data_IF_755495702527
#
_entry.id   IF_755495702527
#
_cell.length_a   1.000
_cell.length_b   1.000
_cell.length_c   1.000
_cell.angle_alpha   90.00
_cell.angle_beta   90.00
_cell.angle_gamma   90.00
#
_symmetry.space_group_name_H-M   'P 1'
#
loop_
_entity.id
_entity.type
_entity.pdbx_description
1 polymer ?
#
# COMPACT_ATOMS: atom_id res chain seq x y z
N UNK A 1 -26.06 -8.41 6.40
CA UNK A 1 -25.61 -8.93 5.55
C UNK A 1 -24.19 -8.71 5.32
N UNK A 2 -24.61 -7.13 4.40
CA UNK A 2 -23.64 -6.31 3.99
C UNK A 2 -22.20 -5.88 4.81
N UNK A 3 -22.24 -5.25 6.17
CA UNK A 3 -20.98 -5.18 6.66
C UNK A 3 -20.07 -6.05 6.40
N UNK A 4 -20.29 -7.13 7.01
CA UNK A 4 -19.36 -8.73 7.17
C UNK A 4 -18.92 -8.84 5.54
N UNK A 5 -19.49 -8.85 4.52
CA UNK A 5 -18.56 -9.00 3.35
C UNK A 5 -17.53 -7.60 3.09
N UNK A 6 -17.89 -6.48 3.10
CA UNK A 6 -17.02 -5.48 3.33
C UNK A 6 -15.88 -5.61 4.36
N UNK A 7 -15.94 -5.67 5.40
CA UNK A 7 -14.89 -5.44 6.50
C UNK A 7 -13.72 -7.09 6.17
N UNK A 8 -14.14 -8.30 5.47
CA UNK A 8 -14.10 -8.98 4.97
C UNK A 8 -12.80 -8.77 3.49
N UNK A 9 -13.55 -8.22 2.38
CA UNK A 9 -12.79 -7.31 1.48
C UNK A 9 -11.80 -6.30 1.80
N UNK A 10 -11.68 -5.37 2.58
CA UNK A 10 -10.56 -4.39 3.00
C UNK A 10 -9.66 -5.32 3.83
N UNK A 11 -10.10 -6.25 4.73
CA UNK A 11 -9.07 -7.49 5.38
C UNK A 11 -7.99 -7.73 3.68
N UNK A 12 -8.54 -8.63 2.99
CA UNK A 12 -8.27 -8.72 1.63
C UNK A 12 -6.90 -7.96 1.17
N UNK A 13 -7.59 -6.59 1.12
CA UNK A 13 -7.11 -5.43 0.40
C UNK A 13 -5.34 -4.63 0.87
N UNK A 14 -6.23 -4.53 2.04
CA UNK A 14 -4.72 -4.49 3.10
C UNK A 14 -3.71 -5.62 3.28
N UNK A 15 -4.02 -6.58 3.02
CA UNK A 15 -2.90 -8.02 2.97
C UNK A 15 -2.36 -8.17 1.90
N UNK A 16 -2.96 -7.88 0.84
CA UNK A 16 -2.37 -8.19 -0.40
C UNK A 16 -1.06 -6.87 -0.78
N UNK A 17 -1.61 -5.62 -0.45
CA UNK A 17 -0.82 -4.42 -0.39
C UNK A 17 0.11 -4.97 0.58
N UNK A 18 0.04 -5.07 1.61
CA UNK A 18 1.24 -5.37 2.55
C UNK A 18 2.44 -6.19 2.03
N UNK A 19 1.66 -7.61 2.36
CA UNK A 19 2.59 -8.65 1.03
C UNK A 19 3.41 -8.21 0.04
N UNK A 20 2.67 -7.33 -1.11
CA UNK A 20 3.42 -7.15 -2.15
C UNK A 20 4.26 -6.01 -1.49
N UNK A 21 4.23 -4.97 -0.64
CA UNK A 21 5.03 -3.92 -0.28
C UNK A 21 6.48 -4.62 0.19
N UNK A 22 5.93 -5.59 0.89
CA UNK A 22 7.08 -6.56 1.86
C UNK A 22 8.01 -7.18 0.06
N UNK A 23 7.29 -7.91 -0.63
CA UNK A 23 8.21 -8.48 -1.42
C UNK A 23 8.93 -7.36 -2.21
N UNK A 24 8.65 -6.73 -2.58
CA UNK A 24 9.30 -4.88 -3.16
C UNK A 24 10.47 -4.85 -2.45
N UNK A 25 10.32 -4.86 -1.03
CA UNK A 25 11.58 -4.21 -0.24
C UNK A 25 12.85 -5.33 -0.65
N UNK A 26 11.99 -6.84 -0.78
CA UNK A 26 12.84 -7.79 0.19
C UNK A 26 13.66 -7.84 -1.24
N UNK A 27 13.09 -7.55 -2.57
CA UNK A 27 14.06 -8.09 -3.45
C UNK A 27 14.68 -7.05 -4.21
N UNK A 28 14.15 -5.97 -4.26
CA UNK A 28 14.85 -4.80 -4.64
C UNK A 28 16.61 -4.68 -4.07
N UNK A 29 16.37 -5.35 -2.57
CA UNK A 29 18.20 -4.61 -1.62
C UNK A 29 17.35 -3.16 -1.44
N UNK A 30 16.72 -2.83 -0.67
CA UNK A 30 17.11 -1.34 -0.26
C UNK A 30 17.77 -0.44 -0.24
N UNK A 31 19.21 -0.69 -0.49
CA UNK A 31 19.69 -0.53 -1.11
C UNK A 31 19.49 0.64 -2.34
N UNK A 32 19.07 0.07 -3.08
CA UNK A 32 18.39 0.88 -4.57
C UNK A 32 17.21 2.17 -4.29
N UNK A 33 16.42 1.62 -3.38
CA UNK A 33 15.58 2.62 -2.66
C UNK A 33 16.28 3.79 -1.81
N UNK A 34 17.32 4.61 -2.06
CA UNK A 34 17.84 5.33 -1.44
C UNK A 34 17.34 6.24 -0.37
N UNK A 35 16.34 5.75 0.30
CA UNK A 35 15.75 6.28 1.18
C UNK A 35 15.56 5.36 2.30
N UNK A 36 15.95 4.63 2.45
CA UNK A 36 15.67 3.30 3.64
C UNK A 36 17.14 2.48 4.24
N UNK A 37 17.27 3.39 5.42
CA UNK A 37 19.07 2.94 5.81
C UNK A 37 18.76 1.06 6.42
N UNK A 38 17.66 1.09 6.70
CA UNK A 38 17.00 -0.49 6.60
C UNK A 38 15.73 -0.78 6.73
N UNK A 39 15.51 -1.86 6.12
CA UNK A 39 13.89 -2.18 6.06
C UNK A 39 13.29 -2.74 6.73
N UNK A 40 14.68 -3.12 7.86
CA UNK A 40 13.95 -4.28 9.13
C UNK A 40 13.34 -3.13 10.35
N UNK A 41 13.73 -2.00 9.95
CA UNK A 41 13.56 -0.57 10.62
C UNK A 41 12.11 0.17 10.34
N UNK A 42 11.93 -0.37 9.16
CA UNK A 42 10.55 -0.10 8.69
C UNK A 42 8.83 -0.52 9.33
N UNK A 43 7.98 0.14 9.48
CA UNK A 43 6.73 0.29 10.13
C UNK A 43 5.43 0.02 9.28
N UNK A 44 5.11 -0.78 8.09
CA UNK A 44 4.19 -0.42 7.73
C UNK A 44 2.76 -0.51 8.10
N UNK A 45 1.68 1.16 7.79
CA UNK A 45 0.66 0.46 8.73
C UNK A 45 -0.54 1.33 7.40
N UNK A 46 -1.96 0.23 7.68
CA UNK A 46 -2.99 0.97 6.84
C UNK A 46 -3.36 2.36 7.10
N UNK A 47 -3.31 3.58 6.09
CA UNK A 47 -3.94 4.69 6.13
C UNK A 47 -5.11 4.60 5.90
N UNK A 48 -5.18 4.20 4.61
CA UNK A 48 -6.57 3.84 4.40
C UNK A 48 -6.72 2.91 3.14
N UNK A 49 -8.35 2.42 2.88
CA UNK A 49 -8.98 1.77 1.43
C UNK A 49 -10.38 2.69 1.50
N UNK A 50 -10.20 3.19 0.11
CA UNK A 50 -11.25 3.80 -0.24
C UNK A 50 -11.72 3.32 -2.11
N UNK A 51 -12.88 3.60 -2.20
CA UNK A 51 -13.68 3.34 -3.22
C UNK A 51 -12.98 4.49 -3.92
N UNK A 52 -12.46 4.80 -5.80
CA UNK A 52 -12.55 6.27 -6.34
C UNK A 52 -12.84 5.61 -7.75
N UNK A 53 -12.63 6.57 -8.40
CA UNK A 53 -12.85 6.62 -10.12
C UNK A 53 -11.53 6.63 -10.90
N UNK A 54 -11.15 5.72 -11.34
CA UNK A 54 -9.89 5.85 -12.36
C UNK A 54 -10.03 6.43 -13.32
N UNK A 55 -8.74 6.76 -14.02
CA UNK A 55 -9.19 8.11 -15.37
C UNK A 55 -9.79 7.25 -16.28
N UNK A 56 -10.90 5.92 -16.62
CA UNK A 56 -12.03 5.67 -17.51
C UNK A 56 -13.17 5.73 -16.59
N UNK A 57 -13.31 6.02 -15.61
CA UNK A 57 -14.23 6.68 -14.79
C UNK A 57 -14.91 5.30 -14.37
N UNK A 58 -13.94 4.40 -14.51
CA UNK A 58 -14.23 2.93 -13.63
C UNK A 58 -13.78 2.84 -12.06
N UNK A 59 -15.07 1.84 -11.22
CA UNK A 59 -15.06 1.68 -10.05
C UNK A 59 -13.65 1.00 -9.48
N UNK A 60 -12.81 1.64 -9.14
CA UNK A 60 -11.53 0.68 -8.24
C UNK A 60 -11.29 1.23 -6.62
N UNK A 61 -11.36 0.22 -6.13
CA UNK A 61 -10.43 0.31 -4.72
C UNK A 61 -9.05 0.74 -4.64
N UNK A 62 -8.86 1.86 -3.61
CA UNK A 62 -7.74 2.26 -3.94
C UNK A 62 -7.22 2.08 -2.19
N UNK A 63 -6.01 1.21 -2.01
CA UNK A 63 -5.47 0.94 -0.60
C UNK A 63 -4.21 1.61 -0.66
N UNK A 64 -3.94 2.70 0.57
CA UNK A 64 -2.99 3.52 1.02
C UNK A 64 -2.30 2.46 2.10
N UNK A 65 -0.72 2.55 2.34
CA UNK A 65 0.28 1.97 3.27
C UNK A 65 1.42 3.30 3.36
N UNK A 66 1.42 3.44 4.28
CA UNK A 66 1.84 4.30 5.34
C UNK A 66 3.22 3.46 5.84
N UNK A 67 4.47 4.06 5.58
CA UNK A 67 5.48 3.78 6.21
C UNK A 67 6.45 4.37 6.51
N UNK A 68 6.98 3.76 7.64
CA UNK A 68 7.01 4.95 8.97
C UNK A 68 8.20 4.43 9.29
N UNK A 69 9.46 5.22 9.57
CA UNK A 69 10.80 4.71 10.01
C UNK A 69 10.57 4.41 11.87
N UNK A 70 11.49 3.74 12.31
CA UNK A 70 11.55 3.51 13.88
C UNK A 70 11.35 4.45 14.36
N UNK A 71 11.16 5.91 14.64
CA UNK A 71 11.11 6.96 15.48
C UNK A 71 9.59 7.37 14.78
N UNK A 72 8.51 6.40 14.14
CA UNK A 72 7.75 7.03 13.67
C UNK A 72 7.59 8.17 12.93
N UNK A 73 8.48 8.35 12.38
CA UNK A 73 8.47 9.78 11.36
C UNK A 73 7.66 8.77 10.10
N UNK A 74 6.58 9.44 9.56
CA UNK A 74 6.26 9.05 8.13
C UNK A 74 7.11 9.66 6.83
N UNK A 75 7.58 8.71 6.36
CA UNK A 75 9.21 8.83 5.34
C UNK A 75 8.45 8.95 3.77
N UNK A 76 7.25 7.74 3.60
CA UNK A 76 7.00 7.35 2.27
C UNK A 76 5.53 6.41 2.30
N UNK A 77 4.85 6.52 1.17
CA UNK A 77 4.03 5.71 1.32
C UNK A 77 3.49 4.94 -0.03
N UNK A 78 3.02 3.69 0.28
CA UNK A 78 2.79 2.58 -1.02
C UNK A 78 1.01 3.02 -1.32
N UNK A 79 0.80 2.94 -2.46
CA UNK A 79 -0.47 2.74 -2.94
C UNK A 79 -0.45 2.34 -4.25
N UNK A 80 -1.56 1.00 -3.76
CA UNK A 80 -2.07 0.41 -4.79
C UNK A 80 -3.64 0.13 -5.25
N UNK A 81 -3.65 -0.23 -6.50
CA UNK A 81 -5.12 0.10 -6.95
C UNK A 81 -5.76 -1.10 -7.79
N UNK A 82 -6.65 -1.62 -7.21
CA UNK A 82 -7.44 -2.71 -7.43
C UNK A 82 -8.53 -3.11 -7.99
N UNK A 83 -9.18 -3.22 -9.12
CA UNK A 83 -9.92 -3.53 -9.89
C UNK A 83 -11.21 -3.75 -9.12
N UNK A 84 -12.95 -3.75 -9.03
CA UNK A 84 -13.70 -4.52 -8.06
C UNK A 84 -13.69 -6.17 -8.33
N UNK A 85 -12.92 -7.02 -8.62
CA UNK A 85 -12.94 -8.27 -8.24
C UNK A 85 -11.56 -8.08 -7.82
N UNK A 86 -10.63 -7.63 -7.08
CA UNK A 86 -9.66 -7.24 -6.19
C UNK A 86 -8.21 -7.45 -6.48
N UNK A 87 -8.12 -7.34 -8.42
CA UNK A 87 -7.15 -7.90 -8.67
C UNK A 87 -6.31 -6.39 -8.80
N UNK A 88 -4.87 -6.87 -8.37
CA UNK A 88 -4.08 -5.16 -8.65
C UNK A 88 -4.13 -4.96 -10.35
N UNK A 89 -4.32 -3.74 -10.37
CA UNK A 89 -4.36 -3.09 -11.82
C UNK A 89 -2.88 -2.11 -11.65
N UNK A 90 -2.83 -1.02 -10.83
CA UNK A 90 -1.77 -0.69 -10.77
C UNK A 90 -1.03 -0.35 -9.21
N UNK A 91 0.34 0.25 -9.04
CA UNK A 91 0.73 0.68 -7.95
C UNK A 91 2.02 1.71 -7.89
N UNK A 92 2.02 1.99 -6.99
CA UNK A 92 3.68 2.90 -7.35
C UNK A 92 4.13 3.47 -5.77
N UNK A 93 4.93 3.77 -5.38
CA UNK A 93 5.72 4.11 -4.01
C UNK A 93 6.41 5.67 -3.85
N UNK A 94 5.50 6.12 -2.70
CA UNK A 94 6.08 7.72 -2.94
C UNK A 94 6.36 7.65 -2.02
N UNK A 95 8.24 8.72 -2.13
CA UNK A 95 8.63 9.51 -1.01
C UNK A 95 8.33 10.60 -0.58
N UNK A 96 7.82 11.28 0.53
CA UNK A 96 7.41 12.54 1.39
C UNK A 96 9.20 13.29 1.26
N UNK A 97 10.03 13.46 0.75
CA UNK A 97 11.25 14.02 0.73
C UNK A 97 10.80 15.34 0.50
N UNK A 98 10.99 16.37 1.02
CA UNK A 98 11.16 17.71 0.94
C UNK A 98 12.09 18.00 -0.23
#
# INVERSE_FOLDING_TARGET
>A
MHAKTLDNSYLNIENISIEKLKKLFNENNAHNLDIFEDVNSLVFKLDSISLATDLYEVLVYVCKIDILSVHNLKIAYYKTIFNMDYNIIDDFFVTLID
#
